data_IF_596245258730
#
_entry.id   IF_596245258730
#
_cell.length_a   1.000
_cell.length_b   1.000
_cell.length_c   1.000
_cell.angle_alpha   90.00
_cell.angle_beta   90.00
_cell.angle_gamma   90.00
#
_symmetry.space_group_name_H-M   'P 1'
#
loop_
_entity.id
_entity.type
_entity.pdbx_description
1 polymer ?
#
# COMPACT_ATOMS: atom_id res chain seq x y z
N UNK A 1 2.93 -18.85 -19.72
CA UNK A 1 3.03 -19.34 -18.51
C UNK A 1 2.85 -18.12 -17.53
N UNK A 2 1.40 -18.36 -16.10
CA UNK A 2 1.33 -16.78 -15.76
C UNK A 2 2.28 -17.09 -14.72
N UNK A 3 3.11 -15.98 -14.05
CA UNK A 3 4.26 -15.72 -13.37
C UNK A 3 3.81 -15.72 -11.83
N UNK A 4 2.52 -16.07 -11.77
CA UNK A 4 2.07 -16.42 -10.27
C UNK A 4 1.52 -17.99 -10.16
N UNK A 5 1.87 -18.55 -10.83
CA UNK A 5 1.43 -20.30 -10.60
C UNK A 5 2.35 -20.64 -9.17
N UNK A 6 3.39 -20.34 -8.50
CA UNK A 6 4.07 -20.47 -7.12
C UNK A 6 3.15 -20.16 -6.36
N UNK A 7 2.69 -18.88 -6.47
CA UNK A 7 1.79 -18.44 -5.43
C UNK A 7 0.75 -19.26 -5.35
N UNK A 8 -0.32 -19.54 -6.15
CA UNK A 8 -1.37 -20.25 -6.68
C UNK A 8 -1.40 -21.74 -5.76
N UNK A 9 -0.20 -22.10 -5.95
CA UNK A 9 -0.17 -23.54 -5.51
C UNK A 9 0.37 -23.50 -3.77
N UNK A 10 1.17 -21.82 -3.36
CA UNK A 10 0.94 -22.47 -2.01
C UNK A 10 -0.11 -21.43 -1.12
N UNK A 11 -1.22 -20.91 -1.75
CA UNK A 11 -2.27 -20.37 -0.87
C UNK A 11 -3.73 -21.70 -1.53
N UNK A 12 -3.51 -22.14 -2.57
CA UNK A 12 -4.27 -23.29 -2.19
C UNK A 12 -4.35 -24.70 -1.64
N UNK A 13 -2.77 -24.71 -1.25
CA UNK A 13 -2.33 -25.46 -0.02
C UNK A 13 -2.90 -24.84 1.54
N UNK A 14 -2.64 -24.24 1.64
CA UNK A 14 -2.96 -23.07 2.96
C UNK A 14 -5.14 -23.22 2.82
N UNK A 15 -5.10 -23.17 2.09
CA UNK A 15 -6.85 -23.10 2.07
C UNK A 15 -7.05 -24.93 2.76
N UNK A 16 -6.49 -25.22 1.72
CA UNK A 16 -7.21 -27.03 1.89
C UNK A 16 -6.29 -27.23 3.94
N UNK A 17 -5.41 -26.66 4.25
CA UNK A 17 -4.81 -26.97 5.55
C UNK A 17 -5.83 -26.23 6.30
N UNK A 18 -6.37 -25.24 6.53
CA UNK A 18 -7.37 -24.05 6.88
C UNK A 18 -5.97 -23.62 7.80
N UNK A 19 -5.19 -23.04 7.21
CA UNK A 19 -3.89 -22.46 7.74
C UNK A 19 -4.69 -21.06 7.84
N UNK A 20 -3.91 -20.84 9.54
CA UNK A 20 -3.92 -19.37 10.15
C UNK A 20 -2.39 -18.83 10.15
N UNK A 21 -2.42 -17.85 9.92
CA UNK A 21 -1.13 -16.77 9.68
C UNK A 21 -0.61 -16.25 8.27
N UNK A 22 0.54 -15.97 8.04
CA UNK A 22 1.10 -15.14 6.96
C UNK A 22 1.71 -15.98 5.91
N UNK A 23 1.46 -15.84 4.24
CA UNK A 23 2.16 -15.82 3.30
C UNK A 23 3.27 -14.71 3.09
N UNK A 24 3.98 -14.88 2.82
CA UNK A 24 4.57 -13.45 2.24
C UNK A 24 5.74 -14.46 0.73
N UNK A 25 5.18 -13.23 -0.20
CA UNK A 25 5.55 -13.24 -1.32
C UNK A 25 6.71 -12.41 -1.64
N UNK A 26 7.15 -13.01 -2.20
CA UNK A 26 8.78 -11.90 -2.42
C UNK A 26 8.25 -12.09 -4.44
N UNK A 27 8.96 -10.51 -4.95
CA UNK A 27 9.09 -10.12 -6.13
C UNK A 27 8.48 -8.38 -6.35
N UNK A 28 7.86 -8.28 -7.10
CA UNK A 28 7.60 -7.18 -7.90
C UNK A 28 6.52 -6.68 -7.95
N UNK A 29 5.48 -6.18 -7.74
CA UNK A 29 5.95 -5.55 -5.91
C UNK A 29 6.10 -6.40 -4.57
N UNK A 30 5.11 -8.03 -5.00
CA UNK A 30 5.62 -8.72 -3.96
C UNK A 30 4.51 -8.29 -3.16
N UNK A 31 4.14 -9.00 -1.15
CA UNK A 31 3.15 -8.67 -1.05
C UNK A 31 3.16 -9.57 0.33
N UNK A 32 2.22 -9.63 1.41
CA UNK A 32 1.89 -10.08 2.61
C UNK A 32 0.56 -10.60 2.27
N UNK A 33 0.14 -12.02 2.00
CA UNK A 33 -1.46 -12.45 2.62
C UNK A 33 -1.23 -12.97 3.86
N UNK A 34 -2.68 -12.31 4.51
CA UNK A 34 -2.96 -12.88 5.64
C UNK A 34 -4.52 -14.48 5.93
N UNK A 35 -4.16 -15.06 6.49
CA UNK A 35 -4.87 -15.85 5.99
C UNK A 35 -5.46 -16.43 7.42
N UNK A 36 -7.00 -16.54 7.85
CA UNK A 36 -7.35 -17.31 9.29
C UNK A 36 -8.20 -18.54 8.57
N UNK A 37 -8.25 -19.45 8.96
CA UNK A 37 -8.89 -20.65 8.64
C UNK A 37 -8.72 -21.29 7.43
N UNK A 38 -7.84 -20.70 6.54
CA UNK A 38 -7.30 -20.74 5.26
C UNK A 38 -8.28 -20.06 4.04
N UNK A 39 -8.99 -18.94 5.09
CA UNK A 39 -9.41 -17.57 4.09
C UNK A 39 -8.45 -16.52 4.09
N UNK A 40 -8.12 -15.85 2.87
CA UNK A 40 -7.08 -14.92 3.13
C UNK A 40 -8.72 -13.94 3.69
N UNK A 41 -8.08 -12.90 4.60
CA UNK A 41 -8.59 -11.94 5.44
C UNK A 41 -7.96 -10.22 5.13
N UNK A 42 -6.68 -10.69 4.57
CA UNK A 42 -6.11 -9.41 4.34
C UNK A 42 -4.92 -9.55 3.31
N UNK A 43 -4.65 -8.75 2.33
CA UNK A 43 -3.60 -8.76 1.54
C UNK A 43 -2.37 -7.06 1.73
N UNK A 44 -1.74 -6.99 1.65
CA UNK A 44 -0.43 -6.02 1.85
C UNK A 44 0.16 -5.79 0.81
N UNK A 45 0.30 -5.26 -0.30
CA UNK A 45 1.09 -4.91 -1.32
C UNK A 45 1.60 -3.23 -1.32
N UNK A 46 2.80 -3.32 -1.13
CA UNK A 46 3.44 -2.27 -1.70
C UNK A 46 2.65 -1.57 -3.29
N UNK A 47 2.51 -2.51 -3.76
CA UNK A 47 1.96 -2.50 -5.44
C UNK A 47 0.61 -1.87 -4.66
N UNK A 48 0.15 -1.48 -4.03
CA UNK A 48 -1.85 -0.83 -4.07
C UNK A 48 -1.91 0.05 -2.56
N UNK A 49 -2.59 1.00 -3.16
CA UNK A 49 -3.20 1.64 -1.67
C UNK A 49 -3.74 0.66 -0.89
N UNK A 50 -3.19 1.05 0.39
CA UNK A 50 -3.93 0.25 2.16
C UNK A 50 -4.90 1.22 1.98
N UNK A 51 -6.28 0.76 2.87
CA UNK A 51 -7.30 0.92 2.89
C UNK A 51 -6.87 2.53 4.05
N UNK A 52 -6.37 2.64 4.90
CA UNK A 52 -5.88 3.81 5.64
C UNK A 52 -5.78 4.95 4.35
N UNK A 53 -4.70 4.31 2.99
CA UNK A 53 -4.23 5.22 2.12
C UNK A 53 -5.90 5.56 1.36
N UNK A 54 -6.47 4.71 1.23
CA UNK A 54 -7.66 4.93 0.40
C UNK A 54 -8.30 6.41 1.10
N UNK A 55 -8.69 6.04 2.62
CA UNK A 55 -9.64 7.19 3.63
C UNK A 55 -8.48 7.60 3.15
N UNK A 56 -7.43 8.14 3.81
CA UNK A 56 -6.73 9.33 3.84
C UNK A 56 -6.90 10.44 2.48
N UNK A 57 -6.65 9.62 1.17
CA UNK A 57 -7.03 10.16 -0.11
C UNK A 57 -8.10 10.52 -0.30
N UNK A 58 -9.59 9.90 0.22
CA UNK A 58 -10.88 10.76 0.01
C UNK A 58 -10.90 11.83 0.75
N UNK A 59 -10.20 12.26 1.82
CA UNK A 59 -10.27 13.45 2.99
C UNK A 59 -11.94 13.08 3.72
N UNK A 60 -11.81 11.53 3.78
CA UNK A 60 -13.02 11.24 5.30
C UNK A 60 -12.43 11.51 6.55
N UNK A 61 -10.83 11.42 6.56
CA UNK A 61 -10.00 11.72 7.57
C UNK A 61 -8.56 12.01 7.40
N UNK A 62 -8.59 13.18 8.19
CA UNK A 62 -6.99 14.39 8.00
C UNK A 62 -5.80 13.03 8.51
N UNK A 63 -4.85 13.34 8.16
CA UNK A 63 -3.42 12.49 9.00
C UNK A 63 -3.40 12.50 10.33
N UNK A 64 -3.93 14.27 11.12
CA UNK A 64 -3.93 14.38 12.55
C UNK A 64 -4.60 13.69 13.12
N UNK A 65 -5.94 13.53 12.26
CA UNK A 65 -7.40 12.79 13.34
C UNK A 65 -6.54 11.27 13.32
N UNK A 66 -6.25 10.36 11.90
CA UNK A 66 -6.09 9.88 11.71
C UNK A 66 -4.76 8.99 13.04
N UNK A 67 -3.85 9.78 13.19
CA UNK A 67 -2.67 9.83 14.51
C UNK A 67 -3.18 9.79 15.54
N UNK A 68 -4.09 10.56 15.56
CA UNK A 68 -5.14 10.87 16.95
C UNK A 68 -5.76 9.50 17.35
N UNK A 69 -6.65 8.70 16.26
CA UNK A 69 -7.26 7.89 16.80
C UNK A 69 -6.18 6.49 17.26
N UNK A 70 -5.45 6.32 15.81
CA UNK A 70 -4.21 5.05 16.73
C UNK A 70 -3.76 5.73 17.71
N UNK A 71 -3.20 6.47 18.11
CA UNK A 71 -2.79 6.95 19.90
C UNK A 71 -3.91 6.36 20.54
N UNK A 72 -5.18 6.74 20.46
CA UNK A 72 -6.29 6.52 21.23
C UNK A 72 -6.54 4.85 21.64
N UNK A 73 -6.32 4.52 20.14
CA UNK A 73 -6.35 2.51 20.21
C UNK A 73 -5.42 2.16 20.58
N UNK A 74 -4.43 2.56 21.66
CA UNK A 74 -2.77 2.03 21.91
C UNK A 74 -1.93 1.32 20.84
N UNK A 75 -1.92 2.39 19.96
CA UNK A 75 -1.09 2.20 18.25
C UNK A 75 -1.23 1.34 17.49
N UNK A 76 -3.13 0.38 17.85
CA UNK A 76 -3.61 -0.11 16.85
C UNK A 76 -3.08 0.89 15.13
N UNK A 77 -2.45 0.07 14.30
CA UNK A 77 -2.35 0.37 12.79
C UNK A 77 -4.05 0.13 11.88
N UNK A 78 -4.88 -0.24 12.75
CA UNK A 78 -6.22 -0.13 12.35
C UNK A 78 -7.41 0.65 13.02
N UNK A 79 -7.64 1.66 13.79
CA UNK A 79 -8.79 1.85 14.76
C UNK A 79 -10.12 2.07 14.23
N UNK A 80 -10.12 0.93 13.85
CA UNK A 80 -11.90 0.92 13.54
C UNK A 80 -13.14 1.65 14.01
N UNK A 81 -13.01 1.16 15.17
CA UNK A 81 -13.87 1.44 16.60
C UNK A 81 -13.69 3.02 16.64
N UNK A 82 -12.28 3.85 16.66
CA UNK A 82 -12.30 5.64 16.40
C UNK A 82 -13.11 5.56 15.23
N UNK A 83 -12.60 5.07 14.47
CA UNK A 83 -13.40 6.01 12.87
C UNK A 83 -14.72 5.25 13.01
N UNK A 84 -15.34 4.16 13.82
CA UNK A 84 -17.11 4.56 13.43
C UNK A 84 -17.19 5.15 14.70
N UNK A 85 -16.51 5.28 15.88
CA UNK A 85 -17.20 6.63 16.90
C UNK A 85 -17.04 7.52 16.64
N UNK A 86 -16.55 7.98 15.81
CA UNK A 86 -16.02 9.61 15.32
C UNK A 86 -16.96 10.02 14.02
N UNK A 87 -17.44 8.91 13.44
CA UNK A 87 -18.66 9.01 12.18
C UNK A 87 -17.90 9.44 10.77
N UNK A 88 -16.05 9.04 11.25
CA UNK A 88 -15.29 9.43 9.77
C UNK A 88 -15.64 8.23 8.84
N UNK A 89 -16.12 6.77 9.09
CA UNK A 89 -16.85 5.49 8.17
C UNK A 89 -17.66 4.57 9.49
N UNK A 90 -18.59 4.39 8.93
CA UNK A 90 -19.32 3.03 9.15
C UNK A 90 -18.71 1.74 8.73
N UNK A 91 -19.12 1.07 9.89
CA UNK A 91 -18.84 -0.51 10.09
C UNK A 91 -18.88 -1.04 8.41
N UNK A 92 -20.08 -1.09 7.75
CA UNK A 92 -19.89 -1.29 6.07
C UNK A 92 -19.75 -0.60 5.60
N UNK A 93 -18.71 0.65 5.35
CA UNK A 93 -17.94 1.13 4.67
C UNK A 93 -16.36 0.88 4.77
N UNK A 94 -15.99 0.38 5.69
CA UNK A 94 -15.16 0.00 6.24
C UNK A 94 -14.92 -1.09 5.94
N UNK A 95 -15.67 -2.25 5.71
CA UNK A 95 -15.77 -3.45 5.40
C UNK A 95 -15.49 -3.44 3.60
N UNK A 96 -15.97 -3.02 2.75
CA UNK A 96 -16.27 -2.17 1.88
C UNK A 96 -14.38 -1.92 1.17
N UNK A 97 -14.41 -0.98 2.13
CA UNK A 97 -12.59 -0.52 1.63
C UNK A 97 -11.45 -1.72 1.68
N UNK A 98 -11.99 -2.34 3.02
CA UNK A 98 -11.23 -3.30 3.06
C UNK A 98 -11.20 -4.40 1.99
N UNK A 99 -12.32 -4.80 1.54
CA UNK A 99 -12.35 -5.52 0.59
C UNK A 99 -11.67 -5.28 -0.32
N UNK A 100 -11.94 -3.62 -1.01
CA UNK A 100 -11.75 -3.59 -2.35
C UNK A 100 -10.08 -3.53 -2.11
N UNK A 101 -9.40 -2.97 -0.80
CA UNK A 101 -8.09 -2.74 -0.98
C UNK A 101 -7.58 -4.30 -1.12
N UNK A 102 -7.94 -5.29 -0.54
CA UNK A 102 -7.90 -6.74 -0.19
C UNK A 102 -7.70 -7.12 -1.89
N UNK A 103 -8.84 -6.87 -2.72
CA UNK A 103 -8.62 -7.25 -3.96
C UNK A 103 -7.63 -6.48 -5.42
N UNK A 104 -7.41 -5.35 -5.01
CA UNK A 104 -6.64 -4.39 -5.17
C UNK A 104 -4.68 -4.94 -5.39
N UNK A 105 -4.83 -5.63 -4.12
CA UNK A 105 -3.42 -5.93 -3.68
C UNK A 105 -2.94 -7.12 -3.96
N UNK A 106 -3.77 -7.73 -4.01
CA UNK A 106 -3.85 -9.37 -4.68
C UNK A 106 -4.06 -9.27 -6.60
N UNK A 107 -4.62 -8.41 -7.13
CA UNK A 107 -4.33 -7.69 -8.34
C UNK A 107 -2.94 -7.06 -8.56
N UNK A 108 -2.07 -6.68 -8.06
CA UNK A 108 -0.82 -5.99 -8.35
C UNK A 108 -0.10 -7.33 -7.74
N UNK A 109 0.07 -7.59 -6.71
CA UNK A 109 0.77 -8.89 -6.91
C UNK A 109 0.96 -10.09 -8.02
N UNK A 110 -0.30 -10.43 -8.95
CA UNK A 110 -0.67 -11.21 -9.90
C UNK A 110 -0.09 -10.26 -11.16
N UNK A 111 -0.33 -8.89 -11.19
CA UNK A 111 -0.26 -8.21 -12.21
C UNK A 111 1.70 -8.32 -12.45
N UNK A 112 2.21 -8.46 -11.31
CA UNK A 112 3.86 -8.07 -11.23
C UNK A 112 4.81 -9.64 -11.90
N UNK A 113 5.62 -9.75 -10.90
CA UNK A 113 6.55 -10.87 -10.90
C UNK A 113 6.00 -11.17 -9.27
N UNK A 114 6.53 -13.03 -9.39
CA UNK A 114 6.68 -13.57 -8.51
C UNK A 114 7.99 -14.41 -8.25
N UNK A 115 8.76 -14.23 -7.24
CA UNK A 115 10.06 -14.85 -7.19
C UNK A 115 9.65 -16.04 -6.48
N UNK A 116 9.52 -15.89 -5.26
CA UNK A 116 9.32 -16.97 -4.11
C UNK A 116 7.70 -16.79 -3.54
N UNK A 117 7.54 -18.01 -2.17
CA UNK A 117 5.87 -17.87 -1.71
C UNK A 117 6.59 -18.63 -0.43
N UNK A 118 6.40 -17.72 0.64
CA UNK A 118 7.43 -18.37 1.74
C UNK A 118 6.25 -18.18 3.33
N UNK A 119 5.70 -19.41 3.68
CA UNK A 119 5.04 -19.47 4.75
C UNK A 119 5.31 -19.00 6.20
N UNK A 120 4.84 -18.44 6.34
CA UNK A 120 5.05 -17.53 8.20
C UNK A 120 4.77 -18.21 9.32
N UNK A 121 5.47 -18.31 10.35
CA UNK A 121 5.12 -19.58 11.34
C UNK A 121 3.30 -19.05 11.34
N UNK A 122 2.63 -20.65 11.50
CA UNK A 122 0.76 -20.70 11.99
C UNK A 122 1.17 -19.92 13.47
N UNK A 123 -0.14 -19.30 13.44
CA UNK A 123 -0.33 -18.39 14.63
C UNK A 123 -1.76 -19.15 14.69
N UNK A 124 -1.79 -19.87 15.42
CA UNK A 124 -2.93 -20.81 16.49
C UNK A 124 -2.60 -22.20 17.03
N UNK A 125 -2.93 -22.50 17.52
CA UNK A 125 -2.87 -24.13 18.74
C UNK A 125 -2.78 -24.49 17.14
N UNK A 126 -1.94 -26.42 16.94
CA UNK A 126 -2.16 -27.07 16.31
C UNK A 126 -3.76 -28.00 16.13
N UNK A 127 -4.26 -28.11 15.15
CA UNK A 127 -5.48 -28.85 15.15
C UNK A 127 -5.33 -30.20 15.68
N UNK A 128 -5.31 -30.18 16.99
CA UNK A 128 -5.52 -30.89 18.03
C UNK A 128 -7.41 -31.69 18.19
N UNK A 129 -7.75 -32.72 17.90
CA UNK A 129 -9.19 -32.71 17.78
C UNK A 129 -10.11 -32.71 19.17
N UNK A 130 -9.48 -31.78 20.34
CA UNK A 130 -9.95 -31.68 21.40
C UNK A 130 -10.05 -31.05 22.62
N UNK A 131 -9.51 -29.66 21.94
CA UNK A 131 -9.22 -28.26 22.65
C UNK A 131 -10.30 -27.20 22.77
N UNK A 132 -10.80 -27.07 23.30
CA UNK A 132 -11.64 -25.37 22.82
C UNK A 132 -10.39 -24.43 23.18
N UNK A 133 -11.36 -23.32 22.02
CA UNK A 133 -10.88 -22.83 21.49
C UNK A 133 -10.63 -21.44 22.58
N UNK A 134 -9.44 -21.17 23.15
CA UNK A 134 -8.65 -19.57 23.74
C UNK A 134 -8.91 -18.57 22.48
N UNK A 135 -9.15 -17.62 22.85
CA UNK A 135 -9.36 -16.22 21.86
C UNK A 135 -7.93 -15.99 21.61
N UNK A 136 -7.48 -16.32 20.29
CA UNK A 136 -6.16 -15.97 20.27
C UNK A 136 -5.91 -14.25 20.52
N UNK A 137 -4.57 -13.71 21.29
CA UNK A 137 -4.47 -12.66 21.51
C UNK A 137 -4.43 -11.99 19.82
N UNK A 138 -5.35 -10.81 19.76
CA UNK A 138 -4.98 -9.91 18.27
C UNK A 138 -3.73 -9.66 18.04
N UNK A 139 -3.17 -10.75 17.13
CA UNK A 139 -2.11 -10.13 16.14
C UNK A 139 -2.24 -9.04 15.42
N UNK A 140 -1.45 -7.79 15.62
CA UNK A 140 -2.12 -6.57 15.04
C UNK A 140 -1.62 -7.02 13.22
N UNK A 141 -3.34 -7.32 13.25
CA UNK A 141 -3.69 -7.81 11.42
C UNK A 141 -3.67 -6.90 10.79
N UNK A 142 -3.28 -6.06 9.88
CA UNK A 142 -3.63 -5.43 8.92
C UNK A 142 -5.48 -5.26 8.75
N UNK A 143 -5.61 -4.39 7.98
CA UNK A 143 -7.24 -3.95 8.09
C UNK A 143 -7.83 -5.43 7.17
N UNK A 144 -8.76 -6.34 8.15
CA UNK A 144 -9.40 -7.54 7.75
C UNK A 144 -10.74 -7.11 7.08
N UNK A 145 -10.69 -8.00 5.93
CA UNK A 145 -12.08 -8.35 5.51
C UNK A 145 -12.82 -9.53 6.75
N UNK A 146 -13.92 -9.09 7.21
CA UNK A 146 -14.73 -9.95 8.32
C UNK A 146 -15.26 -11.69 7.71
N UNK A 147 -15.71 -11.12 6.83
CA UNK A 147 -15.78 -12.71 5.79
C UNK A 147 -14.75 -12.93 4.90
N UNK A 148 -13.55 -13.50 5.30
CA UNK A 148 -12.44 -13.94 4.67
C UNK A 148 -12.94 -14.31 3.02
N UNK A 149 -11.69 -14.05 2.09
CA UNK A 149 -12.45 -14.79 0.19
C UNK A 149 -11.37 -15.79 0.55
N UNK A 150 -11.97 -16.91 -0.27
CA UNK A 150 -11.34 -18.40 -0.78
C UNK A 150 -9.85 -18.15 -1.64
N UNK A 151 -8.82 -18.48 -1.62
CA UNK A 151 -7.48 -18.09 -2.19
C UNK A 151 -7.52 -18.25 -3.33
N UNK A 152 -8.50 -19.19 -3.99
CA UNK A 152 -8.16 -19.81 -5.28
C UNK A 152 -8.93 -18.89 -6.17
N UNK A 153 -10.79 -18.52 -5.49
CA UNK A 153 -11.52 -17.40 -5.85
C UNK A 153 -10.89 -15.99 -5.85
N UNK A 154 -9.68 -15.42 -4.85
CA UNK A 154 -9.60 -14.69 -5.10
C UNK A 154 -8.43 -14.22 -6.57
N UNK A 155 -7.38 -15.36 -6.50
CA UNK A 155 -6.65 -15.68 -7.33
C UNK A 155 -7.11 -15.48 -8.75
N UNK A 156 -8.34 -16.34 -8.94
CA UNK A 156 -9.04 -16.17 -10.27
C UNK A 156 -9.26 -14.91 -10.56
N UNK A 157 -10.16 -14.09 -10.01
CA UNK A 157 -10.55 -12.38 -9.80
C UNK A 157 -9.58 -12.32 -10.23
N UNK A 158 -8.02 -12.25 -9.42
CA UNK A 158 -7.12 -11.24 -9.78
C UNK A 158 -6.30 -12.12 -11.47
N UNK A 159 -6.22 -13.02 -11.53
CA UNK A 159 -6.04 -13.29 -12.84
C UNK A 159 -6.81 -13.03 -13.95
N UNK A 160 -8.48 -13.31 -13.91
CA UNK A 160 -8.99 -12.18 -14.68
C UNK A 160 -9.07 -11.02 -15.15
N UNK A 161 -9.05 -10.04 -13.97
CA UNK A 161 -8.30 -8.57 -14.14
C UNK A 161 -7.19 -8.29 -15.41
N UNK A 162 -6.19 -9.39 -15.16
CA UNK A 162 -5.17 -9.25 -15.42
C UNK A 162 -5.38 -9.61 -16.68
N UNK A 163 -5.81 -10.55 -17.20
CA UNK A 163 -6.53 -10.85 -18.35
C UNK A 163 -6.91 -9.79 -19.52
N UNK A 164 -7.96 -9.64 -18.48
CA UNK A 164 -9.13 -8.34 -19.36
C UNK A 164 -8.42 -6.99 -19.80
N UNK A 165 -6.84 -6.94 -18.67
CA UNK A 165 -6.42 -5.52 -18.93
C UNK A 165 -5.46 -5.81 -20.53
N UNK A 166 -4.85 -7.09 -20.70
CA UNK A 166 -4.20 -7.43 -21.49
C UNK A 166 -4.80 -7.67 -22.83
N UNK A 167 -6.16 -7.74 -22.83
CA UNK A 167 -6.85 -7.79 -23.60
C UNK A 167 -7.29 -6.27 -24.57
N UNK A 168 -7.19 -5.11 -23.18
CA UNK A 168 -7.27 -3.74 -24.01
C UNK A 168 -6.04 -3.80 -25.10
N UNK A 169 -6.98 -2.32 -26.15
CA UNK A 169 -6.30 -1.79 -27.79
C UNK A 169 -4.58 -1.24 -26.71
N UNK A 170 -4.60 -0.94 -25.84
CA UNK A 170 -3.20 -0.62 -25.06
C UNK A 170 -3.04 -1.10 -24.08
N UNK A 171 -2.54 -2.31 -23.64
CA UNK A 171 -1.79 -2.87 -22.68
C UNK A 171 -1.44 -2.50 -21.67
N UNK A 172 -1.64 -2.27 -20.40
CA UNK A 172 -0.90 -1.33 -19.63
C UNK A 172 -0.38 -2.20 -18.38
N UNK A 173 1.27 -2.28 -17.84
CA UNK A 173 1.25 -2.85 -16.39
C UNK A 173 1.46 -2.02 -15.48
N UNK A 174 0.17 -2.50 -14.45
CA UNK A 174 0.63 -1.05 -13.07
C UNK A 174 1.92 -0.40 -12.98
N UNK A 175 3.18 -1.04 -12.64
CA UNK A 175 4.15 -0.35 -12.71
C UNK A 175 5.09 0.11 -13.49
N UNK A 176 4.48 0.30 -14.96
CA UNK A 176 5.79 0.40 -15.94
C UNK A 176 5.70 1.44 -16.78
N UNK A 177 4.03 1.60 -17.38
CA UNK A 177 3.61 2.90 -17.73
C UNK A 177 3.94 4.22 -17.21
N UNK A 178 4.74 4.99 -18.12
CA UNK A 178 4.36 6.35 -17.66
C UNK A 178 3.92 7.59 -18.12
N UNK A 179 2.81 7.83 -18.49
CA UNK A 179 2.29 8.29 -19.31
C UNK A 179 1.94 10.25 -19.31
N UNK A 180 2.14 11.19 -19.98
CA UNK A 180 1.71 12.49 -19.92
C UNK A 180 0.26 12.70 -20.80
N UNK A 181 -0.22 13.26 -20.74
CA UNK A 181 -1.27 14.14 -21.33
C UNK A 181 -0.83 14.34 -22.82
N UNK A 182 -1.26 13.62 -23.47
CA UNK A 182 -1.14 13.94 -24.96
C UNK A 182 -2.39 15.26 -25.60
N UNK A 183 -1.47 15.45 -26.81
CA UNK A 183 -2.52 16.96 -27.28
C UNK A 183 -3.78 16.94 -27.55
N UNK A 184 -4.92 15.85 -27.92
CA UNK A 184 -6.24 15.23 -27.78
C UNK A 184 -6.78 15.74 -26.42
N UNK A 185 -5.56 15.79 -25.05
CA UNK A 185 -6.57 15.93 -23.95
C UNK A 185 -7.05 17.55 -23.72
N UNK A 186 -6.40 18.49 -24.13
CA UNK A 186 -6.86 19.58 -24.49
C UNK A 186 -7.93 20.08 -25.25
N UNK A 187 -8.52 19.65 -26.04
CA UNK A 187 -9.41 19.20 -26.86
C UNK A 187 -10.53 18.72 -26.55
N UNK A 188 -10.00 17.38 -25.68
CA UNK A 188 -11.86 16.85 -24.73
C UNK A 188 -12.81 17.64 -24.48
N UNK A 189 -14.17 17.68 -25.05
CA UNK A 189 -14.68 18.68 -24.61
C UNK A 189 -15.99 17.89 -23.48
N UNK A 190 -15.50 16.55 -22.98
CA UNK A 190 -16.16 15.95 -22.01
C UNK A 190 -15.21 14.43 -21.43
N UNK A 191 -14.47 15.26 -20.39
CA UNK A 191 -13.58 14.17 -19.67
C UNK A 191 -14.63 13.96 -18.69
N UNK A 192 -14.19 12.62 -17.94
CA UNK A 192 -14.83 11.93 -16.65
C UNK A 192 -13.88 12.89 -15.38
N UNK A 193 -14.55 12.67 -14.39
CA UNK A 193 -14.06 13.04 -12.97
C UNK A 193 -12.79 12.24 -12.56
N UNK A 194 -12.50 11.08 -13.11
CA UNK A 194 -11.63 10.18 -12.89
C UNK A 194 -10.24 10.42 -14.26
N UNK A 195 -10.77 11.16 -15.22
CA UNK A 195 -9.66 11.20 -16.16
C UNK A 195 -9.38 12.59 -15.98
N UNK A 196 -9.92 13.41 -15.66
CA UNK A 196 -9.28 14.94 -15.06
C UNK A 196 -8.08 14.97 -14.65
N UNK A 197 -8.72 14.26 -12.95
CA UNK A 197 -7.91 14.03 -12.37
C UNK A 197 -6.79 12.97 -12.40
N UNK A 198 -6.86 12.29 -13.28
CA UNK A 198 -5.25 11.18 -13.97
C UNK A 198 -4.26 12.35 -15.01
N UNK A 199 -4.92 13.25 -16.18
CA UNK A 199 -4.47 14.31 -16.35
C UNK A 199 -3.18 15.18 -15.55
N UNK A 200 -4.13 15.38 -14.78
CA UNK A 200 -3.57 16.67 -14.07
C UNK A 200 -2.38 15.83 -12.90
N UNK A 201 -1.78 14.50 -12.97
CA UNK A 201 -1.17 14.27 -12.00
C UNK A 201 -0.24 13.21 -13.25
N UNK A 202 -0.53 13.28 -14.94
CA UNK A 202 0.25 12.26 -15.41
C UNK A 202 1.57 13.53 -15.91
N UNK A 203 2.82 13.17 -15.41
CA UNK A 203 3.59 13.41 -15.89
C UNK A 203 5.09 13.13 -16.03
N UNK A 204 4.76 12.00 -16.48
CA UNK A 204 5.67 11.20 -17.27
C UNK A 204 6.68 10.51 -16.37
N UNK A 205 6.41 10.61 -14.93
CA UNK A 205 7.27 9.92 -14.03
C UNK A 205 6.67 9.15 -12.87
N UNK A 206 5.30 9.24 -12.85
CA UNK A 206 4.03 8.55 -12.38
C UNK A 206 3.98 7.31 -12.78
N UNK A 207 3.62 6.04 -12.31
CA UNK A 207 3.30 4.55 -12.92
C UNK A 207 1.48 4.88 -12.70
N UNK A 208 1.25 4.12 -13.33
CA UNK A 208 -0.50 4.39 -13.43
C UNK A 208 -0.44 3.48 -11.68
N UNK A 209 0.61 2.70 -10.93
CA UNK A 209 -0.20 2.67 -9.40
C UNK A 209 0.53 3.56 -9.00
N UNK A 210 1.27 4.26 -8.99
CA UNK A 210 1.82 5.85 -8.53
C UNK A 210 0.63 6.72 -8.78
N UNK A 211 -0.41 6.92 -9.98
CA UNK A 211 -1.72 7.99 -9.69
C UNK A 211 -2.67 7.18 -9.25
N UNK A 212 -2.57 5.84 -8.75
CA UNK A 212 -3.62 5.18 -7.73
C UNK A 212 -3.31 5.48 -6.20
N UNK A 213 -2.08 5.55 -6.03
CA UNK A 213 -1.76 6.19 -4.65
C UNK A 213 -1.96 7.64 -4.61
N UNK A 214 -1.56 8.31 -5.62
CA UNK A 214 -2.16 9.88 -5.73
C UNK A 214 -3.61 10.16 -5.76
N UNK A 215 -4.34 9.66 -6.50
CA UNK A 215 -5.70 9.80 -7.04
C UNK A 215 -6.70 9.36 -5.35
N UNK A 216 -5.88 8.57 -4.36
CA UNK A 216 -6.68 7.14 -3.80
C UNK A 216 -7.69 6.47 -4.18
N UNK A 217 -7.17 5.97 -5.46
CA UNK A 217 -8.07 5.04 -6.15
C UNK A 217 -7.39 3.20 -6.09
N UNK A 218 -8.32 2.78 -6.88
CA UNK A 218 -7.77 1.31 -6.72
C UNK A 218 -7.27 0.84 -8.06
N UNK A 219 -5.85 0.32 -7.87
CA UNK A 219 -4.96 0.33 -8.65
C UNK A 219 -5.26 -0.55 -10.00
N UNK A 220 -6.23 -1.54 -9.90
CA UNK A 220 -7.00 -2.18 -11.12
C UNK A 220 -7.91 -1.30 -12.13
N UNK A 221 -8.38 -0.22 -10.99
CA UNK A 221 -9.45 0.70 -11.91
C UNK A 221 -8.84 2.06 -12.28
N UNK A 222 -7.55 2.54 -12.08
CA UNK A 222 -6.72 3.32 -12.10
C UNK A 222 -6.06 2.60 -13.85
N UNK A 223 -5.36 1.55 -13.50
CA UNK A 223 -4.74 0.89 -14.45
C UNK A 223 -5.35 0.48 -15.87
N UNK A 224 -6.70 0.38 -15.97
CA UNK A 224 -7.74 -0.18 -16.79
C UNK A 224 -7.71 1.71 -17.85
N UNK A 225 -8.14 2.60 -16.47
CA UNK A 225 -8.51 3.71 -17.29
C UNK A 225 -7.31 4.61 -18.03
N UNK A 226 -6.02 4.36 -17.61
CA UNK A 226 -4.78 4.84 -18.18
C UNK A 226 -4.80 4.04 -19.21
N UNK A 227 -4.97 2.94 -19.46
CA UNK A 227 -5.20 2.06 -20.40
C UNK A 227 -6.12 2.55 -22.04
N UNK A 228 -7.17 2.73 -21.71
CA UNK A 228 -8.26 3.14 -22.04
C UNK A 228 -7.68 4.52 -22.68
N UNK A 229 -7.65 5.68 -21.76
CA UNK A 229 -6.94 6.84 -22.00
C UNK A 229 -5.68 6.91 -22.93
N UNK A 230 -4.54 6.08 -23.30
CA UNK A 230 -3.71 5.53 -24.06
C UNK A 230 -4.40 5.13 -25.51
N UNK A 231 -5.39 4.11 -25.16
CA UNK A 231 -5.86 3.97 -26.97
C UNK A 231 -6.70 4.72 -26.91
N UNK A 232 -7.33 5.66 -26.53
CA UNK A 232 -8.11 7.39 -27.02
C UNK A 232 -7.00 8.34 -27.33
N UNK A 233 -5.85 8.18 -27.01
CA UNK A 233 -5.19 9.42 -27.30
C UNK A 233 -5.33 9.90 -26.37
N UNK A 234 -5.67 10.15 -25.69
CA UNK A 234 -6.14 11.14 -23.98
C UNK A 234 -4.73 11.05 -23.13
N UNK A 235 -4.03 9.75 -23.22
CA UNK A 235 -2.59 9.89 -22.91
C UNK A 235 -1.30 9.72 -23.69
N UNK A 236 -0.06 9.78 -24.18
CA UNK A 236 0.94 9.09 -24.20
C UNK A 236 2.00 8.46 -23.51
N UNK A 237 2.69 7.90 -24.16
CA UNK A 237 3.69 7.32 -23.53
C UNK A 237 5.01 7.56 -24.13
N UNK A 238 5.74 8.91 -23.55
CA UNK A 238 7.01 9.10 -24.23
C UNK A 238 8.33 8.16 -24.18
N UNK A 239 8.69 7.83 -25.18
CA UNK A 239 9.76 7.06 -25.25
C UNK A 239 11.22 7.36 -24.74
N UNK A 240 11.39 7.04 -23.80
CA UNK A 240 12.98 6.89 -23.17
C UNK A 240 12.62 8.33 -21.89
N UNK A 241 13.04 8.34 -20.28
CA UNK A 241 13.50 9.26 -19.55
C UNK A 241 14.61 10.46 -20.63
N UNK A 242 14.34 11.78 -20.80
CA UNK A 242 15.42 12.85 -20.96
C UNK A 242 16.42 12.96 -20.24
N UNK A 243 17.30 12.27 -20.62
CA UNK A 243 18.20 12.26 -19.62
C UNK A 243 18.90 13.36 -18.48
N UNK A 244 18.59 13.00 -17.36
CA UNK A 244 19.16 14.25 -16.51
C UNK A 244 20.16 14.77 -16.75
N UNK A 245 19.98 16.27 -17.60
CA UNK A 245 21.89 16.86 -17.23
C UNK A 245 22.31 16.59 -16.16
N UNK A 246 23.00 15.46 -15.67
CA UNK A 246 23.97 15.55 -14.57
C UNK A 246 24.66 16.64 -14.79
N UNK A 247 24.90 18.17 -14.12
CA UNK A 247 25.65 19.60 -14.85
C UNK A 247 26.84 18.73 -13.49
N UNK A 248 28.21 17.83 -13.95
CA UNK A 248 29.02 17.30 -13.49
C UNK A 248 30.18 19.12 -13.25
N UNK A 249 30.30 19.40 -11.88
CA UNK A 249 31.16 20.82 -12.16
C UNK A 249 32.71 19.95 -13.20
N UNK A 250 33.23 21.14 -13.89
CA UNK A 250 34.01 20.92 -14.49
C UNK A 250 35.08 20.07 -14.21
N UNK A 251 35.57 20.20 -12.73
CA UNK A 251 36.78 19.72 -12.09
C UNK A 251 36.07 18.38 -11.13
N UNK A 252 34.82 18.02 -10.84
CA UNK A 252 34.88 16.78 -10.13
C UNK A 252 35.03 15.59 -10.41
N UNK A 253 35.66 14.62 -9.65
CA UNK A 253 35.79 13.57 -9.76
C UNK A 253 34.54 12.68 -10.30
N UNK A 254 34.89 12.09 -11.57
CA UNK A 254 33.55 11.80 -11.69
C UNK A 254 32.99 10.21 -10.63
N UNK A 255 32.32 10.07 -10.19
CA UNK A 255 31.71 8.86 -8.70
C UNK A 255 32.36 7.12 -9.27
N UNK A 256 32.83 7.47 -9.01
CA UNK A 256 33.11 5.61 -9.39
C UNK A 256 32.67 4.80 -8.78
N UNK A 257 32.21 3.26 -9.33
CA UNK A 257 31.65 2.46 -8.44
C UNK A 257 32.40 2.54 -7.30
N UNK A 258 31.88 2.25 -5.90
CA UNK A 258 32.85 1.90 -4.90
C UNK A 258 33.13 0.73 -4.46
N UNK A 259 34.55 0.05 -4.91
CA UNK A 259 35.22 -0.81 -5.17
C UNK A 259 35.19 -1.49 -3.64
N UNK A 260 34.72 -2.43 -3.48
CA UNK A 260 33.90 -3.25 -2.26
C UNK A 260 35.42 -3.39 -1.64
N UNK A 261 35.39 -3.25 -0.27
CA UNK A 261 36.88 -3.13 0.69
C UNK A 261 37.21 -4.61 0.89
N UNK A 262 38.43 -4.78 0.27
CA UNK A 262 39.03 -5.91 0.82
C UNK A 262 38.68 -6.55 2.40
N UNK A 263 38.80 -8.02 2.70
CA UNK A 263 38.28 -8.38 4.39
C UNK A 263 39.48 -7.64 4.61
N UNK A 264 39.09 -7.81 6.35
CA UNK A 264 40.13 -7.45 7.18
C UNK A 264 41.25 -8.41 7.88
N UNK A 265 42.61 -8.40 7.51
CA UNK A 265 42.90 -9.44 7.80
C UNK A 265 42.69 -10.10 9.00
N UNK A 266 42.62 -11.01 9.28
CA UNK A 266 42.63 -12.09 10.49
C UNK A 266 43.44 -11.57 11.08
N UNK A 267 42.75 -11.31 12.42
CA UNK A 267 43.63 -10.52 13.73
C UNK A 267 44.13 -11.97 14.30
N UNK A 268 45.96 -11.75 14.76
CA UNK A 268 46.99 -12.51 15.23
C UNK A 268 46.82 -12.23 16.63
N UNK A 269 46.59 -13.57 17.18
CA UNK A 269 46.56 -13.66 18.70
C UNK A 269 47.65 -12.49 19.52
N UNK A 270 47.39 -11.84 20.04
CA UNK A 270 47.92 -10.77 20.87
C UNK A 270 48.01 -11.44 22.22
N UNK A 271 49.13 -11.60 23.35
CA UNK A 271 49.45 -12.06 24.29
C UNK A 271 48.53 -11.41 25.46
N UNK A 272 47.43 -11.87 25.97
CA UNK A 272 46.88 -11.15 26.89
C UNK A 272 46.98 -10.44 28.21
N UNK A 273 47.11 -8.96 28.04
CA UNK A 273 47.46 -8.07 29.31
C UNK A 273 46.27 -8.64 30.33
N UNK A 274 46.70 -8.59 31.52
CA UNK A 274 45.47 -8.85 33.14
C UNK A 274 44.72 -7.72 33.02
N UNK A 275 43.54 -8.09 33.61
CA UNK A 275 42.04 -7.28 33.81
C UNK A 275 42.30 -5.89 34.65
N UNK A 276 42.12 -4.51 34.88
CA UNK A 276 42.16 -3.81 35.17
C UNK A 276 40.67 -3.42 36.24
N UNK A 277 40.60 -3.03 37.42
CA UNK A 277 39.52 -3.05 38.64
C UNK A 277 38.15 -2.00 37.86
N UNK A 278 37.47 -1.79 37.93
CA UNK A 278 36.21 -1.53 37.07
C UNK A 278 35.68 -0.06 38.37
N UNK A 279 36.34 1.08 36.92
CA UNK A 279 35.59 2.63 37.13
C UNK A 279 34.43 2.89 37.17
N UNK A 280 34.31 3.40 38.00
CA UNK A 280 32.74 3.84 38.68
C UNK A 280 32.18 4.62 37.24
N UNK A 281 31.18 4.95 36.14
CA UNK A 281 30.41 5.50 35.59
C UNK A 281 29.39 6.55 36.21
N UNK A 282 29.63 7.78 36.28
CA UNK A 282 28.89 8.66 36.58
C UNK A 282 27.65 8.56 35.76
N UNK A 283 26.08 8.43 36.70
CA UNK A 283 25.03 8.37 36.98
C UNK A 283 24.31 9.76 36.34
N UNK A 284 23.10 9.59 35.66
CA UNK A 284 22.15 10.93 34.92
C UNK A 284 21.49 11.11 36.20
N UNK A 285 21.23 12.26 36.56
CA UNK A 285 19.86 13.36 37.21
C UNK A 285 18.57 13.31 36.36
N UNK A 286 17.19 13.14 36.77
CA UNK A 286 16.45 12.73 35.84
C UNK A 286 15.46 14.19 36.36
N UNK A 287 15.06 15.04 35.41
CA UNK A 287 14.26 16.00 35.68
C UNK A 287 14.84 17.72 34.98
N UNK A 288 15.26 17.26 33.66
CA UNK A 288 15.59 18.88 32.93
C UNK A 288 14.94 18.53 31.78
N UNK A 289 14.13 19.16 31.26
CA UNK A 289 13.37 19.41 30.19
C UNK A 289 12.25 20.41 30.20
N UNK A 290 12.15 21.82 30.23
CA UNK A 290 11.51 22.95 29.95
C UNK A 290 11.33 22.85 28.80
N UNK A 291 9.90 22.89 28.14
CA UNK A 291 9.37 24.18 26.77
C UNK A 291 8.03 23.51 26.90
N UNK A 292 7.72 24.93 27.49
CA UNK A 292 6.23 25.05 27.70
C UNK A 292 6.28 26.15 26.51
N UNK A 293 5.66 25.89 24.88
CA UNK A 293 4.52 27.56 24.69
C UNK A 293 3.97 26.86 23.80
N UNK A 294 2.52 27.16 23.76
CA UNK A 294 1.31 26.76 22.48
C UNK A 294 1.40 28.20 22.02
N UNK A 295 1.08 27.84 20.90
CA UNK A 295 0.63 29.29 19.48
C UNK A 295 -0.26 28.49 18.72
N UNK A 296 -1.74 28.87 18.44
CA UNK A 296 -2.69 28.76 18.09
C UNK A 296 -2.99 28.37 16.27
N UNK A 297 -3.88 27.66 15.78
CA UNK A 297 -3.83 27.49 14.13
C UNK A 297 -4.58 29.01 13.91
N UNK A 298 -4.76 29.18 13.14
CA UNK A 298 -5.81 30.33 11.70
C UNK A 298 -6.01 29.18 10.76
N UNK A 299 -8.00 29.68 10.91
CA UNK A 299 -8.45 28.64 9.79
C UNK A 299 -8.64 29.66 8.54
N UNK A 300 -8.29 28.76 7.49
CA UNK A 300 -8.58 29.74 6.11
C UNK A 300 -9.91 28.89 5.41
N UNK A 301 -11.16 29.54 5.21
CA UNK A 301 -11.60 29.57 4.03
C UNK A 301 -12.04 28.72 3.18
N UNK A 302 -13.96 28.60 3.10
CA UNK A 302 -14.64 27.73 2.61
C UNK A 302 -14.62 27.58 0.79
N UNK A 303 -14.35 26.43 0.39
CA UNK A 303 -15.09 26.07 -0.88
C UNK A 303 -16.26 26.82 -1.29
N UNK A 304 -16.76 26.71 -2.77
CA UNK A 304 -17.49 26.64 -3.78
C UNK A 304 -17.95 25.80 -4.44
N UNK A 305 -18.72 24.70 -4.23
CA UNK A 305 -19.04 23.71 -4.88
C UNK A 305 -19.27 23.73 -6.35
N UNK A 306 -19.35 22.16 -7.18
CA UNK A 306 -20.42 21.94 -8.07
C UNK A 306 -20.27 19.94 -8.97
N UNK A 307 -21.43 19.48 -8.94
CA UNK A 307 -21.56 18.61 -8.32
C UNK A 307 -21.20 17.51 -10.03
N UNK A 308 -21.32 16.33 -9.77
CA UNK A 308 -20.91 15.09 -10.97
C UNK A 308 -21.32 13.91 -10.31
N UNK A 309 -22.19 12.91 -10.73
CA UNK A 309 -22.53 12.05 -10.51
C UNK A 309 -21.50 10.81 -9.77
N UNK A 310 -21.45 9.25 -8.72
CA UNK A 310 -21.19 9.08 -8.06
C UNK A 310 -19.65 8.50 -8.40
N UNK A 311 -18.65 9.44 -8.23
CA UNK A 311 -17.22 9.28 -8.64
C UNK A 311 -17.00 8.26 -6.97
N UNK A 312 -15.43 7.34 -7.50
CA UNK A 312 -15.54 7.22 -6.29
C UNK A 312 -15.26 7.58 -5.05
N UNK A 313 -14.92 8.82 -5.25
CA UNK A 313 -14.74 9.57 -3.86
C UNK A 313 -16.67 10.32 -3.57
N UNK A 314 -17.24 10.22 -4.48
CA UNK A 314 -18.59 10.28 -4.07
C UNK A 314 -19.08 9.03 -2.98
N UNK A 315 -18.77 7.78 -3.59
CA UNK A 315 -19.05 6.76 -2.55
C UNK A 315 -18.47 6.91 -1.68
N UNK A 316 -17.06 7.84 -0.97
CA UNK A 316 -16.79 8.18 -0.08
C UNK A 316 -17.33 9.44 0.38
N UNK A 317 -18.10 9.78 -0.30
CA UNK A 317 -18.39 11.27 0.18
C UNK A 317 -20.75 11.17 0.77
N UNK A 318 -20.90 10.00 0.90
CA UNK A 318 -22.01 9.72 1.16
C UNK A 318 -22.03 9.57 2.42
N UNK A 319 -22.93 11.00 2.73
CA UNK A 319 -23.39 11.46 4.64
C UNK A 319 -22.09 11.83 5.59
N UNK A 320 -22.66 13.16 5.98
CA UNK A 320 -22.44 14.25 6.69
C UNK A 320 -22.98 16.02 6.42
N UNK A 321 -24.00 15.64 6.00
CA UNK A 321 -25.34 15.99 6.30
C UNK A 321 -26.63 15.73 7.01
N UNK A 322 -26.45 16.33 8.38
CA UNK A 322 -27.48 16.17 9.04
C UNK A 322 -28.24 17.58 9.43
N UNK A 323 -29.24 17.61 9.11
CA UNK A 323 -29.66 19.37 9.19
C UNK A 323 -29.92 18.84 10.32
N UNK A 324 -30.12 20.34 10.93
CA UNK A 324 -30.72 20.99 12.35
C UNK A 324 -31.22 22.27 11.74
#
# INVERSE_FOLDING_TARGET
MSGHEPLARALAACGREGFTGEVRVSGTPGGTFHLHGGLVVAVESPGAPTPEALLLRSGRIGGEEWAGLVRASGGARWPAAGLIAHGYAGAAQLRVVCAMALQDAAFAVVAGSVDGCERGPASGPPATPLAPATPLAPVPVAPMVPVGEPPTRLLQEASRKLRALLALPYPVRPDRERPVPASLSYTAARLGVLQRELLTHADGRRTARDLAFRTGRGVYAVTVEVARMLGEGLLECVDAPHPIPVRLPPDAPGVRPREPAPPPPVPQPLPQPSPPEPATLPRRRPGASGINEALTPEHGGTDTGTDTGPGWKEFFRLRNSTPK
#
